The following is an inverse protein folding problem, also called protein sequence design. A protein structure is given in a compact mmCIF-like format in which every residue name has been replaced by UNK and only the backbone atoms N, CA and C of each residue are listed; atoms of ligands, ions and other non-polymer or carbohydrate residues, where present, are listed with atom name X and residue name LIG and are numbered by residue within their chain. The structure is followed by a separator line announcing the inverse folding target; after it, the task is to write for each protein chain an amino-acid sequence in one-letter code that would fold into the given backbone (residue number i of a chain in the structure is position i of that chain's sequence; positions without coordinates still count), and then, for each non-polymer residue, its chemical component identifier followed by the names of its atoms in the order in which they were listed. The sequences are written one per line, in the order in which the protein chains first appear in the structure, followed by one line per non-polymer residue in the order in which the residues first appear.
data_IF_737619658207
#
_entry.id   IF_737619658207
#
_cell.length_a   1.000
_cell.length_b   1.000
_cell.length_c   1.000
_cell.angle_alpha   90.00
_cell.angle_beta   90.00
_cell.angle_gamma   90.00
#
_symmetry.space_group_name_H-M   'P 1'
#
loop_
_entity.id
_entity.type
_entity.pdbx_description
1 polymer ?
#
# COMPACT_ATOMS: atom_id res chain seq x y z
N UNK A 1 34.05 -7.09 13.20
CA UNK A 1 33.09 -6.59 14.36
C UNK A 1 31.90 -7.33 14.32
N UNK A 2 31.36 -8.14 14.86
CA UNK A 2 30.24 -9.43 15.49
C UNK A 2 29.11 -8.50 15.43
N UNK A 3 28.46 -8.20 14.52
CA UNK A 3 27.21 -7.55 14.38
C UNK A 3 26.22 -8.86 15.74
N UNK A 4 25.68 -8.65 16.75
CA UNK A 4 25.22 -9.66 17.50
C UNK A 4 24.01 -9.05 17.34
N UNK A 5 23.78 -9.79 16.44
CA UNK A 5 22.14 -10.05 15.84
C UNK A 5 21.21 -10.86 17.02
N UNK A 6 20.58 -9.80 17.75
CA UNK A 6 19.77 -10.62 18.81
C UNK A 6 18.64 -11.27 18.35
N UNK A 7 18.10 -12.46 18.33
CA UNK A 7 16.46 -13.10 17.45
C UNK A 7 17.47 -13.57 16.36
N UNK A 8 18.72 -14.18 16.12
CA UNK A 8 18.60 -15.21 14.87
C UNK A 8 17.79 -16.17 14.33
N UNK A 9 17.11 -16.97 15.21
CA UNK A 9 16.03 -17.67 15.31
C UNK A 9 14.95 -17.10 13.71
N UNK A 10 14.27 -16.08 14.77
CA UNK A 10 13.13 -15.37 14.10
C UNK A 10 13.77 -14.71 12.50
N UNK A 11 15.32 -14.28 12.24
CA UNK A 11 15.87 -13.99 11.10
C UNK A 11 16.05 -15.08 10.12
N UNK A 12 16.38 -16.13 10.55
CA UNK A 12 16.21 -17.44 10.09
C UNK A 12 14.86 -17.59 9.49
N UNK A 13 13.22 -18.17 10.53
CA UNK A 13 12.36 -18.13 9.87
C UNK A 13 12.08 -17.70 9.18
N UNK A 14 11.90 -15.91 9.15
CA UNK A 14 11.84 -15.16 8.10
C UNK A 14 12.32 -15.54 7.05
N UNK A 15 13.33 -15.89 6.53
CA UNK A 15 14.56 -16.18 5.47
C UNK A 15 13.72 -17.76 4.67
N UNK A 16 13.47 -18.44 6.02
CA UNK A 16 12.62 -19.80 4.98
C UNK A 16 11.25 -19.49 4.53
N UNK A 17 10.79 -18.69 5.32
CA UNK A 17 9.76 -17.79 5.07
C UNK A 17 9.72 -17.06 2.96
N UNK A 18 10.68 -16.36 3.34
CA UNK A 18 11.11 -15.89 1.99
C UNK A 18 11.32 -16.71 1.20
N UNK A 19 12.06 -17.66 1.09
CA UNK A 19 12.69 -18.81 0.47
C UNK A 19 11.11 -19.54 -0.21
N UNK A 20 10.33 -20.13 0.55
CA UNK A 20 9.21 -20.53 0.18
C UNK A 20 8.53 -19.93 -0.72
N UNK A 21 7.97 -18.35 -0.56
CA UNK A 21 7.34 -17.32 -1.06
C UNK A 21 7.78 -17.50 -2.06
N UNK A 22 9.04 -17.23 -2.40
CA UNK A 22 9.57 -16.96 -4.06
C UNK A 22 10.13 -18.02 -4.67
N UNK A 23 9.72 -19.24 -3.75
CA UNK A 23 10.01 -20.71 -4.90
C UNK A 23 11.49 -20.93 -5.52
N UNK A 24 11.97 -20.24 -4.42
CA UNK A 24 13.64 -20.19 -4.78
C UNK A 24 14.71 -21.13 -4.14
N UNK A 25 15.48 -22.10 -4.80
CA UNK A 25 16.29 -22.67 -4.38
C UNK A 25 17.49 -22.53 -3.86
N UNK A 26 17.55 -20.96 -4.07
CA UNK A 26 19.02 -20.46 -2.91
C UNK A 26 18.58 -19.13 -2.38
N UNK A 27 19.20 -19.15 -1.09
CA UNK A 27 18.51 -17.95 -0.28
C UNK A 27 19.06 -16.77 -1.06
N UNK A 28 20.21 -16.35 -1.68
CA UNK A 28 20.38 -15.23 -2.33
C UNK A 28 19.14 -14.74 -3.33
N UNK A 29 19.02 -15.78 -4.50
CA UNK A 29 17.90 -15.90 -5.44
C UNK A 29 16.76 -15.66 -4.54
N UNK A 30 16.21 -16.11 -3.69
CA UNK A 30 15.02 -15.67 -2.53
C UNK A 30 14.71 -14.29 -2.44
N UNK A 31 16.34 -13.95 -1.66
CA UNK A 31 16.37 -11.85 -1.53
C UNK A 31 16.72 -11.58 -2.91
N UNK A 32 17.33 -11.51 -3.48
CA UNK A 32 17.10 -10.73 -4.96
C UNK A 32 15.75 -10.73 -5.33
N UNK A 33 14.95 -11.73 -5.56
CA UNK A 33 13.81 -11.77 -6.09
C UNK A 33 12.53 -11.26 -4.90
N UNK A 34 12.58 -11.08 -3.40
CA UNK A 34 11.81 -10.28 -2.66
C UNK A 34 12.73 -9.17 -2.56
N UNK A 35 13.40 -8.95 -2.60
CA UNK A 35 13.87 -7.04 -2.85
C UNK A 35 13.15 -6.39 -4.36
N UNK A 36 13.05 -6.95 -5.23
CA UNK A 36 12.16 -6.85 -6.57
C UNK A 36 10.78 -6.67 -6.24
N UNK A 37 10.24 -7.63 -6.08
CA UNK A 37 8.90 -8.02 -5.01
C UNK A 37 8.25 -6.77 -4.67
N UNK A 38 9.18 -6.60 -3.61
CA UNK A 38 9.35 -5.35 -2.41
C UNK A 38 9.09 -3.86 -2.75
N UNK A 39 10.11 -3.23 -3.80
CA UNK A 39 9.76 -2.17 -4.71
C UNK A 39 8.57 -1.83 -5.30
N UNK A 40 8.34 -3.39 -6.25
CA UNK A 40 7.16 -3.29 -7.12
C UNK A 40 5.81 -3.11 -6.32
N UNK A 41 5.59 -3.87 -5.24
CA UNK A 41 4.55 -3.71 -4.37
C UNK A 41 4.46 -2.31 -3.98
N UNK A 42 5.87 -1.83 -3.28
CA UNK A 42 5.66 -0.34 -2.82
C UNK A 42 5.13 0.30 -3.71
N UNK A 43 5.73 0.48 -4.56
CA UNK A 43 5.23 1.38 -5.67
C UNK A 43 3.71 1.34 -6.16
N UNK A 44 3.28 0.19 -6.21
CA UNK A 44 1.67 -0.12 -6.48
C UNK A 44 1.04 0.42 -5.48
N UNK A 45 1.08 0.06 -4.05
CA UNK A 45 0.53 0.93 -2.90
C UNK A 45 0.61 2.31 -2.77
N UNK A 46 1.85 3.08 -3.63
CA UNK A 46 1.47 4.50 -3.82
C UNK A 46 0.81 4.82 -4.61
N UNK A 47 0.88 3.68 -5.79
CA UNK A 47 0.18 4.52 -7.11
C UNK A 47 -1.83 4.61 -6.72
N UNK A 48 -1.89 3.48 -5.97
CA UNK A 48 -3.66 3.57 -5.32
C UNK A 48 -3.81 4.47 -4.01
N UNK A 49 -2.85 4.67 -3.16
CA UNK A 49 -2.74 5.80 -2.55
C UNK A 49 -3.16 7.07 -2.93
N UNK A 50 -2.59 7.40 -4.09
CA UNK A 50 -3.17 8.51 -5.19
C UNK A 50 -4.29 8.75 -5.53
N UNK A 51 -4.53 7.15 -6.24
CA UNK A 51 -6.14 7.58 -7.03
C UNK A 51 -7.30 7.49 -5.96
N UNK A 52 -7.10 6.55 -5.02
CA UNK A 52 -8.07 6.74 -3.89
C UNK A 52 -7.98 8.35 -3.14
N UNK A 53 -6.72 8.97 -3.15
CA UNK A 53 -6.75 9.95 -2.62
C UNK A 53 -7.71 11.13 -3.56
N UNK A 54 -7.52 11.26 -4.87
CA UNK A 54 -8.37 12.23 -5.94
C UNK A 54 -9.59 11.37 -6.28
N UNK A 55 -10.16 10.05 -6.15
CA UNK A 55 -11.46 9.85 -5.93
C UNK A 55 -12.20 10.38 -4.26
N UNK A 56 -11.63 10.24 -3.56
CA UNK A 56 -11.72 11.19 -2.09
C UNK A 56 -12.37 12.50 -2.60
N UNK A 57 -11.04 13.34 -3.29
CA UNK A 57 -11.52 14.64 -3.50
C UNK A 57 -12.64 15.19 -4.69
N UNK A 58 -12.37 14.02 -5.45
CA UNK A 58 -14.14 14.09 -6.81
C UNK A 58 -14.89 13.70 -5.88
N UNK A 59 -15.09 12.82 -4.80
CA UNK A 59 -16.50 12.78 -3.86
C UNK A 59 -16.81 13.46 -3.15
N UNK A 60 -16.07 13.99 -2.77
CA UNK A 60 -16.29 15.40 -2.21
C UNK A 60 -16.90 17.16 -2.42
N UNK A 61 -15.89 16.94 -3.66
CA UNK A 61 -16.79 17.88 -4.74
C UNK A 61 -17.76 17.92 -4.83
N UNK A 62 -18.37 16.79 -5.48
CA UNK A 62 -19.82 16.33 -5.67
C UNK A 62 -20.73 16.24 -4.69
N UNK A 63 -20.29 15.93 -3.83
CA UNK A 63 -21.35 16.33 -2.49
C UNK A 63 -21.41 17.43 -1.87
N UNK A 64 -20.26 18.37 -1.91
CA UNK A 64 -20.84 19.74 -1.72
C UNK A 64 -21.59 20.32 -2.87
N UNK A 65 -21.36 20.03 -4.17
CA UNK A 65 -22.06 20.73 -5.51
C UNK A 65 -23.85 20.01 -5.13
N UNK A 66 -24.14 18.81 -4.66
CA UNK A 66 -25.52 18.51 -4.49
C UNK A 66 -25.85 19.37 -3.47
N UNK A 67 -25.18 19.41 -2.26
CA UNK A 67 -25.61 20.26 -0.72
C UNK A 67 -26.29 21.73 -0.81
N UNK A 68 -25.23 22.20 -1.87
CA UNK A 68 -25.02 23.40 -2.25
C UNK A 68 -26.57 23.61 -3.32
N UNK A 69 -27.06 22.68 -3.97
CA UNK A 69 -27.95 22.92 -4.68
C UNK A 69 -28.94 22.56 -4.63
N UNK A 70 -29.25 21.60 -3.34
CA UNK A 70 -30.39 21.34 -2.28
C UNK A 70 -30.11 22.33 -1.36
N UNK A 71 -29.70 23.00 -1.02
CA UNK A 71 -30.14 24.40 -0.98
C UNK A 71 -30.69 25.40 -1.16
N UNK A 72 -29.90 25.65 -2.56
CA UNK A 72 -30.56 26.63 -3.21
C UNK A 72 -32.26 26.78 -4.04
N UNK A 73 -32.62 24.91 -4.29
CA UNK A 73 -33.82 24.41 -3.90
C UNK A 73 -34.70 25.16 -3.33
N UNK A 74 -33.79 24.32 -1.77
CA UNK A 74 -35.06 25.27 -0.06
C UNK A 74 -35.37 25.99 -0.26
N UNK A 75 -34.25 27.18 0.13
CA UNK A 75 -34.42 28.93 -0.63
C UNK A 75 -35.06 29.27 -1.59
N UNK A 76 -35.75 28.35 -2.61
CA UNK A 76 -36.13 28.92 -3.87
C UNK A 76 -37.91 28.22 -3.38
N UNK A 77 -38.10 27.46 -2.46
CA UNK A 77 -40.03 26.90 -2.40
C UNK A 77 -40.01 27.37 -0.85
N UNK A 78 -39.27 28.53 0.13
CA UNK A 78 -39.34 29.82 0.85
C UNK A 78 -40.02 30.92 0.01
#
# INVERSE_FOLDING_TARGET
MAITIRDTEQHQDMLDQIKTLTKQTTMSGALIKAGYAAIKYNELSERQSKEIQALYAELRQLKSKITTFNNALENLKL
#
